data_IF_911091689304
#
_entry.id   IF_911091689304
#
_cell.length_a   1.000
_cell.length_b   1.000
_cell.length_c   1.000
_cell.angle_alpha   90.00
_cell.angle_beta   90.00
_cell.angle_gamma   90.00
#
_symmetry.space_group_name_H-M   'P 1'
#
loop_
_entity.id
_entity.type
_entity.pdbx_description
1 polymer ?
#
# COMPACT_ATOMS: atom_id res chain seq x y z
N UNK A 1 -9.40 -0.54 -13.00
CA UNK A 1 -9.49 -0.70 -11.22
C UNK A 1 -10.54 -1.27 -10.97
N UNK A 2 -11.65 -0.53 -10.79
CA UNK A 2 -13.03 -0.59 -10.48
C UNK A 2 -13.51 -2.20 -10.26
N UNK A 3 -13.39 -3.08 -11.13
CA UNK A 3 -13.41 -4.29 -11.60
C UNK A 3 -13.02 -5.33 -10.50
N UNK A 4 -11.55 -5.14 -10.40
CA UNK A 4 -10.96 -5.74 -9.67
C UNK A 4 -11.39 -5.88 -8.11
N UNK A 5 -11.25 -4.34 -7.51
CA UNK A 5 -11.80 -4.18 -6.30
C UNK A 5 -13.14 -4.72 -6.14
N UNK A 6 -14.63 -5.11 -6.60
CA UNK A 6 -15.39 -5.46 -6.53
C UNK A 6 -15.08 -6.95 -6.63
N UNK A 7 -14.43 -7.63 -7.24
CA UNK A 7 -14.27 -8.77 -7.03
C UNK A 7 -13.28 -9.11 -6.06
N UNK A 8 -12.56 -8.58 -5.44
CA UNK A 8 -11.90 -8.88 -4.04
C UNK A 8 -12.42 -8.94 -2.71
N UNK A 9 -13.80 -8.11 -2.84
CA UNK A 9 -14.79 -7.43 -1.71
C UNK A 9 -15.70 -8.94 -2.08
N UNK A 10 -16.28 -9.02 -3.21
CA UNK A 10 -17.26 -10.25 -3.32
C UNK A 10 -16.32 -11.65 -2.91
N UNK A 11 -15.41 -11.56 -3.18
CA UNK A 11 -14.45 -13.05 -2.59
C UNK A 11 -14.57 -12.88 -0.78
N UNK A 12 -13.78 -12.23 -0.20
CA UNK A 12 -14.25 -11.61 1.02
C UNK A 12 -15.10 -11.96 1.79
N UNK A 13 -16.42 -11.37 0.92
CA UNK A 13 -18.07 -11.72 1.11
C UNK A 13 -18.41 -12.93 1.06
N UNK A 14 -17.87 -13.50 0.02
CA UNK A 14 -18.49 -14.88 0.07
C UNK A 14 -17.53 -16.19 1.10
N UNK A 15 -16.61 -15.50 1.47
CA UNK A 15 -15.93 -16.40 2.45
C UNK A 15 -16.04 -15.79 4.03
N UNK A 16 -16.54 -14.84 4.14
CA UNK A 16 -17.29 -14.46 5.68
C UNK A 16 -17.70 -14.96 6.79
N UNK A 17 -18.83 -16.02 5.87
CA UNK A 17 -20.09 -17.01 7.03
C UNK A 17 -19.56 -17.17 8.29
N UNK A 18 -18.06 -17.82 8.49
CA UNK A 18 -17.69 -18.48 9.39
C UNK A 18 -17.03 -17.33 10.27
N UNK A 19 -16.99 -15.97 10.47
CA UNK A 19 -16.10 -15.20 10.88
C UNK A 19 -16.72 -14.40 11.38
N UNK A 20 -16.35 -13.86 12.64
CA UNK A 20 -16.91 -12.14 13.14
C UNK A 20 -16.14 -11.21 12.80
N UNK A 21 -16.91 -10.88 11.11
CA UNK A 21 -16.27 -9.59 10.66
C UNK A 21 -16.92 -9.12 10.17
N UNK A 22 -16.48 -7.52 9.68
CA UNK A 22 -17.69 -6.27 8.99
C UNK A 22 -16.48 -5.96 8.03
N UNK A 23 -17.35 -6.46 6.60
CA UNK A 23 -16.19 -5.85 5.26
C UNK A 23 -17.23 -4.74 4.82
N UNK A 24 -16.33 -4.01 4.98
CA UNK A 24 -16.61 -2.27 4.44
C UNK A 24 -16.29 -1.51 3.29
N UNK A 25 -16.84 -0.84 2.85
CA UNK A 25 -15.67 0.08 1.88
C UNK A 25 -15.68 1.09 2.46
N UNK A 26 -14.57 1.98 2.80
CA UNK A 26 -14.53 3.49 3.77
C UNK A 26 -14.59 4.48 2.99
N UNK A 27 -15.10 4.02 1.73
CA UNK A 27 -14.85 5.51 0.36
C UNK A 27 -13.38 6.41 1.03
N UNK A 28 -12.59 5.89 0.71
CA UNK A 28 -11.37 6.76 1.12
C UNK A 28 -10.93 7.10 -0.43
N UNK A 29 -9.85 8.37 0.15
CA UNK A 29 -9.03 8.42 -1.13
C UNK A 29 -7.48 8.80 -0.22
N UNK A 30 -6.56 8.23 -1.25
CA UNK A 30 -4.91 8.02 -0.50
C UNK A 30 -4.02 8.89 -1.40
N UNK A 31 -3.22 9.78 -0.73
CA UNK A 31 -2.24 10.94 -0.61
C UNK A 31 -1.39 10.00 -0.37
N UNK A 32 -0.42 10.18 -0.87
CA UNK A 32 1.12 9.77 -0.52
C UNK A 32 2.42 10.61 -0.55
N UNK A 33 3.32 11.22 0.73
CA UNK A 33 4.25 11.33 0.84
C UNK A 33 5.38 10.83 0.61
N UNK A 34 6.21 10.59 -0.02
CA UNK A 34 7.37 9.89 -0.36
C UNK A 34 8.79 10.65 -0.61
N UNK A 35 9.88 10.25 0.17
CA UNK A 35 10.90 11.10 -0.12
C UNK A 35 11.63 11.14 1.73
N UNK A 36 12.92 11.57 1.42
CA UNK A 36 13.91 12.06 2.39
C UNK A 36 13.21 13.08 3.53
N UNK A 37 12.69 13.68 3.23
CA UNK A 37 12.09 14.62 3.67
C UNK A 37 10.18 14.60 3.79
N UNK A 38 9.54 13.46 3.67
CA UNK A 38 8.52 13.14 4.34
C UNK A 38 8.60 12.88 5.95
N UNK A 39 9.20 12.65 6.11
CA UNK A 39 8.70 12.44 7.93
C UNK A 39 9.09 14.01 8.39
N UNK A 40 9.45 15.07 7.95
CA UNK A 40 9.51 16.25 8.37
C UNK A 40 8.41 16.78 8.18
N UNK A 41 7.81 16.81 7.18
CA UNK A 41 6.54 16.92 6.80
C UNK A 41 5.20 16.27 7.37
N UNK A 42 5.38 14.96 7.72
CA UNK A 42 4.30 14.45 8.45
C UNK A 42 4.50 14.83 9.47
N UNK A 43 5.25 15.01 10.22
CA UNK A 43 5.36 15.77 12.31
C UNK A 43 5.07 16.69 12.06
N UNK A 44 4.92 18.03 11.18
CA UNK A 44 4.08 19.02 11.39
C UNK A 44 2.73 18.75 10.72
N UNK A 45 2.66 18.30 9.96
CA UNK A 45 0.97 17.80 9.55
C UNK A 45 0.51 17.26 10.82
N UNK A 46 1.10 16.71 11.83
CA UNK A 46 0.26 16.23 12.63
C UNK A 46 0.38 16.98 13.89
N UNK A 47 1.10 18.26 13.88
CA UNK A 47 1.84 18.89 15.30
C UNK A 47 2.26 18.19 15.89
N UNK A 48 3.27 16.94 15.71
CA UNK A 48 3.90 15.93 16.26
C UNK A 48 3.58 15.02 17.02
N UNK A 49 2.07 14.38 16.51
CA UNK A 49 1.20 13.57 16.56
C UNK A 49 2.02 11.92 16.32
N UNK A 50 2.92 12.20 15.41
CA UNK A 50 3.59 11.26 14.24
C UNK A 50 5.15 11.88 14.84
N UNK A 51 6.02 10.86 15.62
CA UNK A 51 7.10 10.97 15.90
C UNK A 51 8.06 9.83 15.19
N UNK A 52 9.56 9.90 15.68
CA UNK A 52 10.30 8.59 15.76
C UNK A 52 10.32 7.33 15.91
N UNK A 53 9.15 7.15 17.02
CA UNK A 53 8.98 6.14 16.89
C UNK A 53 7.73 5.14 16.36
N UNK A 54 7.13 6.03 15.36
CA UNK A 54 6.54 5.76 14.26
C UNK A 54 6.87 4.84 13.12
N UNK A 55 7.02 3.66 13.47
CA UNK A 55 8.14 2.54 12.60
C UNK A 55 7.52 2.48 11.34
N UNK A 56 8.05 2.18 10.48
CA UNK A 56 7.89 0.97 9.23
C UNK A 56 6.49 -0.07 9.42
N UNK A 57 5.22 0.12 8.60
CA UNK A 57 4.68 -0.51 8.91
C UNK A 57 3.18 -0.42 10.25
N UNK A 58 3.67 1.02 11.14
CA UNK A 58 2.89 1.48 11.96
C UNK A 58 1.71 2.26 11.07
N UNK A 59 0.82 2.24 12.01
CA UNK A 59 -0.53 3.23 11.03
C UNK A 59 -1.35 3.48 12.35
N UNK A 60 -2.32 4.61 12.15
CA UNK A 60 -3.18 5.10 13.49
C UNK A 60 -3.85 6.20 12.99
N UNK A 61 -4.82 6.39 13.76
CA UNK A 61 -5.87 7.77 13.28
C UNK A 61 -5.33 9.05 13.99
N UNK A 62 -5.19 9.92 13.18
CA UNK A 62 -4.56 11.47 13.20
C UNK A 62 -5.56 12.56 12.89
N UNK A 63 -5.19 13.63 13.01
CA UNK A 63 -5.59 15.00 12.46
C UNK A 63 -5.01 16.03 11.74
N UNK A 64 -4.99 15.71 10.28
CA UNK A 64 -4.76 17.55 9.24
C UNK A 64 -5.63 18.04 8.90
N UNK A 65 -5.90 19.32 9.42
CA UNK A 65 -6.45 20.46 8.92
C UNK A 65 -7.72 19.93 9.60
N UNK A 66 -8.12 19.63 11.17
CA UNK A 66 -8.78 19.86 11.75
C UNK A 66 -9.81 18.10 11.62
N UNK A 67 -9.16 17.26 10.50
CA UNK A 67 -10.07 16.30 10.10
C UNK A 67 -9.76 14.80 10.04
N UNK A 68 -10.03 13.97 10.43
CA UNK A 68 -9.30 12.38 10.70
C UNK A 68 -9.18 11.77 9.62
N UNK A 69 -8.10 11.60 9.87
CA UNK A 69 -7.51 10.96 8.38
C UNK A 69 -6.45 9.35 9.18
N UNK A 70 -6.63 8.41 8.47
CA UNK A 70 -5.53 7.68 8.69
C UNK A 70 -4.60 7.14 8.28
N UNK A 71 -3.46 7.40 8.93
CA UNK A 71 -2.05 7.51 8.43
C UNK A 71 -1.34 5.99 8.25
N UNK A 72 -0.65 5.64 7.09
CA UNK A 72 0.37 4.53 7.75
C UNK A 72 1.47 5.06 7.27
N UNK A 73 2.88 4.50 7.70
CA UNK A 73 4.27 4.55 7.56
C UNK A 73 4.85 3.38 6.30
N UNK A 74 4.00 3.23 5.39
CA UNK A 74 4.18 2.56 3.95
C UNK A 74 4.14 3.68 2.80
N UNK A 75 4.70 2.87 1.78
CA UNK A 75 4.85 3.45 0.36
C UNK A 75 5.04 2.57 -0.92
N UNK A 76 5.27 2.93 -1.83
CA UNK A 76 5.65 2.55 -2.69
C UNK A 76 6.60 2.48 -4.13
N UNK A 77 7.63 3.11 -3.27
CA UNK A 77 8.53 3.54 -3.70
C UNK A 77 9.90 3.30 -3.15
N UNK A 78 10.37 2.57 -2.04
CA UNK A 78 11.23 2.11 -1.09
C UNK A 78 11.61 3.33 -0.41
N UNK A 79 11.47 4.55 -0.72
CA UNK A 79 11.67 5.52 0.02
C UNK A 79 10.74 5.45 1.24
N UNK A 80 12.05 6.41 2.22
CA UNK A 80 10.83 7.09 3.51
C UNK A 80 9.64 8.02 2.77
N UNK A 81 8.33 7.38 3.63
CA UNK A 81 6.91 7.99 3.44
C UNK A 81 6.06 7.44 4.07
N UNK A 82 5.08 7.99 3.62
CA UNK A 82 3.61 8.02 4.60
C UNK A 82 2.30 7.69 3.43
N UNK A 83 1.41 7.08 3.55
CA UNK A 83 0.43 6.99 3.03
C UNK A 83 -1.12 7.53 3.97
N UNK A 84 -2.08 8.64 3.49
CA UNK A 84 -2.78 9.31 4.07
C UNK A 84 -4.33 9.14 3.73
N UNK A 85 -4.66 8.23 4.24
CA UNK A 85 -6.29 7.70 3.73
C UNK A 85 -7.02 8.77 4.21
N UNK A 86 -7.94 9.29 3.37
CA UNK A 86 -8.80 10.09 4.34
C UNK A 86 -10.24 9.32 4.44
N UNK A 87 -11.03 9.69 5.14
CA UNK A 87 -12.27 8.93 5.96
C UNK A 87 -13.75 9.03 5.68
N UNK A 88 -14.25 8.57 4.71
CA UNK A 88 -15.83 8.56 3.85
C UNK A 88 -15.62 9.96 3.15
N UNK A 89 -17.19 10.62 2.49
CA UNK A 89 -17.47 10.96 1.58
C UNK A 89 -17.46 12.52 2.40
N UNK A 90 -17.51 12.85 3.83
CA UNK A 90 -17.62 14.42 4.18
C UNK A 90 -16.38 15.09 4.48
N UNK A 91 -15.12 14.01 4.08
CA UNK A 91 -13.58 14.54 4.19
C UNK A 91 -13.34 15.91 3.00
N UNK A 92 -13.12 16.74 3.49
CA UNK A 92 -12.53 17.73 2.72
C UNK A 92 -11.25 17.37 1.92
N UNK A 93 -11.40 17.01 1.05
CA UNK A 93 -9.89 16.59 0.57
C UNK A 93 -8.84 18.01 0.06
N UNK A 94 -9.92 19.00 -0.67
CA UNK A 94 -8.91 20.45 -0.98
C UNK A 94 -8.39 21.09 0.17
N UNK A 95 -9.00 20.67 1.45
CA UNK A 95 -8.21 21.54 2.86
C UNK A 95 -7.01 20.66 3.06
N UNK A 96 -7.20 19.30 3.03
CA UNK A 96 -5.92 18.35 3.00
C UNK A 96 -5.07 18.85 2.21
N UNK A 97 -5.30 18.56 0.72
CA UNK A 97 -4.27 18.85 0.58
C UNK A 97 -3.20 20.52 -0.23
N UNK A 98 -4.55 21.72 0.34
CA UNK A 98 -3.84 22.91 0.28
C UNK A 98 -3.09 23.01 1.70
N UNK A 99 -3.22 22.03 2.81
CA UNK A 99 -2.35 21.93 3.99
C UNK A 99 -1.21 21.12 3.86
N UNK A 100 -1.39 19.97 3.04
CA UNK A 100 0.00 19.58 2.90
C UNK A 100 1.14 20.17 1.86
N UNK A 101 0.41 21.09 0.82
CA UNK A 101 1.28 22.15 0.08
C UNK A 101 1.73 23.12 0.96
N UNK A 102 1.13 23.93 1.57
CA UNK A 102 1.49 24.72 2.31
C UNK A 102 2.79 24.55 2.92
N UNK A 103 2.75 23.55 3.99
CA UNK A 103 3.71 22.96 4.60
C UNK A 103 5.01 22.54 3.78
N UNK A 104 4.52 21.18 3.01
CA UNK A 104 5.76 20.67 2.14
C UNK A 104 6.35 21.15 1.08
N UNK A 105 5.89 22.28 0.00
CA UNK A 105 6.06 23.37 -0.40
C UNK A 105 7.78 24.36 -0.03
N UNK A 106 7.26 24.89 1.05
CA UNK A 106 9.11 25.77 1.34
C UNK A 106 9.60 24.38 2.01
N UNK A 107 9.80 23.56 2.00
CA UNK A 107 10.67 22.05 2.46
C UNK A 107 11.44 21.53 1.22
N UNK A 108 10.60 22.26 -0.39
CA UNK A 108 11.36 21.21 -1.38
C UNK A 108 10.06 20.15 -2.07
N UNK A 109 8.94 20.04 -1.64
CA UNK A 109 8.27 18.97 -1.85
C UNK A 109 7.54 19.61 -3.31
N UNK A 110 8.01 18.35 -4.09
CA UNK A 110 7.25 18.63 -5.13
C UNK A 110 5.77 18.08 -5.51
N UNK A 111 4.67 17.87 -6.32
CA UNK A 111 3.72 17.08 -7.30
C UNK A 111 4.81 16.43 -8.07
N UNK A 112 4.39 15.34 -7.67
CA UNK A 112 4.53 13.77 -8.33
C UNK A 112 3.53 13.12 -9.27
N UNK A 113 3.61 12.45 -10.65
CA UNK A 113 2.74 11.72 -11.17
C UNK A 113 2.80 10.59 -10.91
N UNK A 114 1.54 9.54 -11.35
CA UNK A 114 1.91 7.99 -11.32
C UNK A 114 3.01 7.44 -12.07
N UNK A 115 3.11 7.82 -13.04
CA UNK A 115 4.74 7.95 -13.94
C UNK A 115 5.89 7.37 -13.34
N UNK A 116 6.01 8.61 -12.61
CA UNK A 116 7.22 8.72 -11.36
C UNK A 116 7.30 7.52 -10.70
N UNK A 117 6.09 7.14 -9.71
CA UNK A 117 5.80 6.12 -9.10
C UNK A 117 6.29 4.89 -9.85
N UNK A 118 5.65 4.68 -10.78
CA UNK A 118 5.99 3.53 -11.59
C UNK A 118 7.55 3.15 -12.32
N UNK A 119 8.23 4.31 -12.45
CA UNK A 119 9.77 4.07 -12.39
C UNK A 119 10.66 3.98 -10.89
N UNK A 120 9.95 4.72 -9.96
CA UNK A 120 10.45 4.02 -8.37
C UNK A 120 9.82 3.03 -8.44
N UNK A 121 9.36 2.03 -7.89
CA UNK A 121 8.44 1.00 -8.12
C UNK A 121 9.74 -0.30 -8.27
N UNK A 122 9.49 0.25 -10.04
CA UNK A 122 10.53 -0.90 -10.81
C UNK A 122 12.15 -0.94 -10.01
N UNK A 123 12.70 0.11 -9.70
CA UNK A 123 14.22 0.88 -9.27
C UNK A 123 13.76 -0.12 -8.13
N UNK A 124 12.64 -0.39 -7.35
CA UNK A 124 12.82 -1.09 -5.65
C UNK A 124 12.21 -2.17 -6.01
N UNK A 125 12.07 -2.58 -7.29
CA UNK A 125 11.99 -4.34 -7.38
C UNK A 125 10.66 -4.47 -6.81
N UNK A 126 9.40 -3.59 -6.57
CA UNK A 126 7.91 -4.05 -6.51
C UNK A 126 7.15 -4.12 -6.94
N UNK A 127 6.62 -5.10 -7.48
CA UNK A 127 5.53 -5.96 -8.28
C UNK A 127 4.42 -5.35 -8.19
N UNK A 128 3.62 -5.04 -9.68
CA UNK A 128 2.21 -4.64 -9.77
C UNK A 128 1.71 -5.29 -10.19
N UNK A 129 0.34 -5.81 -10.08
CA UNK A 129 -0.33 -6.72 -10.45
C UNK A 129 -0.77 -6.75 -11.78
N UNK A 130 -0.83 -7.69 -12.64
CA UNK A 130 -1.42 -7.17 -14.14
C UNK A 130 -0.02 -6.63 -14.94
N UNK A 131 1.05 -6.04 -14.24
CA UNK A 131 2.23 -5.56 -15.20
C UNK A 131 3.33 -6.28 -14.63
N UNK A 132 3.64 -6.95 -14.14
CA UNK A 132 5.06 -7.44 -13.64
C UNK A 132 4.31 -9.23 -12.98
N UNK A 133 3.03 -9.75 -12.81
CA UNK A 133 3.13 -10.61 -12.89
C UNK A 133 1.11 -10.99 -13.20
N UNK A 134 0.75 -11.78 -13.27
CA UNK A 134 -0.96 -12.20 -13.20
C UNK A 134 -1.38 -13.36 -12.96
N UNK A 135 -2.84 -13.78 -13.40
CA UNK A 135 -3.36 -15.18 -12.57
C UNK A 135 -2.83 -16.17 -13.33
N UNK A 136 -1.42 -16.29 -14.03
CA UNK A 136 -1.30 -17.32 -14.66
C UNK A 136 0.23 -17.44 -14.06
N UNK A 137 0.65 -16.84 -12.87
CA UNK A 137 1.60 -16.87 -12.02
C UNK A 137 0.98 -17.36 -10.56
N UNK A 138 1.98 -18.69 -9.59
CA UNK A 138 1.94 -18.47 -8.37
C UNK A 138 2.99 -18.01 -7.85
N UNK A 139 2.92 -18.11 -6.46
CA UNK A 139 4.02 -16.93 -5.55
C UNK A 139 4.80 -16.98 -5.77
N UNK A 140 5.76 -18.71 -5.89
CA UNK A 140 6.68 -19.00 -6.28
C UNK A 140 7.46 -18.75 -7.04
N UNK A 141 6.72 -18.47 -8.55
CA UNK A 141 6.65 -18.20 -9.75
C UNK A 141 7.58 -16.62 -9.88
N UNK A 142 6.36 -15.85 -8.68
CA UNK A 142 6.58 -13.88 -8.71
C UNK A 142 7.82 -14.03 -7.50
N UNK A 143 8.59 -14.66 -7.05
CA UNK A 143 9.51 -14.61 -6.30
C UNK A 143 8.99 -14.33 -5.24
N UNK A 144 7.19 -14.55 -4.53
CA UNK A 144 7.23 -14.24 -3.55
C UNK A 144 7.04 -15.45 -2.16
N UNK A 145 7.75 -16.57 -2.78
CA UNK A 145 7.46 -17.88 -2.08
C UNK A 145 7.75 -17.39 -0.55
N UNK A 146 8.68 -16.48 -0.11
CA UNK A 146 9.14 -16.32 1.01
C UNK A 146 8.07 -15.74 2.05
N UNK A 147 6.90 -15.23 1.59
CA UNK A 147 5.67 -15.07 1.87
C UNK A 147 4.78 -15.87 2.23
N UNK A 148 5.12 -17.15 2.16
CA UNK A 148 4.09 -18.37 2.00
C UNK A 148 4.60 -19.22 2.88
N UNK A 149 3.62 -19.36 4.08
CA UNK A 149 3.96 -20.21 4.88
C UNK A 149 2.61 -21.12 5.24
N UNK A 150 3.28 -22.78 4.84
CA UNK A 150 2.45 -23.78 4.55
C UNK A 150 2.74 -24.47 6.10
N UNK A 151 3.40 -24.14 6.73
CA UNK A 151 3.35 -24.70 8.39
C UNK A 151 1.97 -24.44 9.17
N UNK A 152 1.24 -23.11 8.69
CA UNK A 152 0.53 -22.73 9.75
C UNK A 152 -0.79 -23.91 9.16
N UNK A 153 -1.94 -23.63 10.01
CA UNK A 153 -2.89 -24.75 9.88
C UNK A 153 -3.95 -24.37 8.58
N UNK A 154 -5.07 -25.29 8.27
CA UNK A 154 -5.33 -24.91 7.03
C UNK A 154 -6.01 -23.75 6.74
N UNK A 155 -5.66 -23.13 5.56
CA UNK A 155 -6.26 -22.34 4.64
C UNK A 155 -6.25 -22.04 3.29
N UNK A 156 -7.25 -21.15 2.50
CA UNK A 156 -7.38 -21.13 1.57
C UNK A 156 -6.42 -21.36 -0.09
N UNK A 157 -6.27 -22.19 -0.50
CA UNK A 157 -5.43 -22.21 -1.34
C UNK A 157 -4.11 -23.11 -1.04
N UNK A 158 -4.10 -23.58 0.46
CA UNK A 158 -2.33 -24.42 1.07
C UNK A 158 -2.56 -25.48 0.17
N UNK A 159 -3.20 -26.68 0.30
CA UNK A 159 -3.38 -27.62 -1.18
C UNK A 159 -2.50 -27.52 -2.52
N UNK A 160 -2.70 -25.99 -2.57
CA UNK A 160 -2.62 -25.47 -4.39
C UNK A 160 -0.91 -25.32 -4.13
N UNK A 161 -0.86 -24.66 -3.46
CA UNK A 161 0.38 -24.11 -2.84
C UNK A 161 1.63 -25.13 -2.51
N UNK A 162 1.17 -26.16 -1.52
CA UNK A 162 1.82 -27.74 -1.79
C UNK A 162 2.39 -28.13 -2.70
N UNK A 163 1.23 -27.90 -3.79
CA UNK A 163 1.79 -28.54 -5.23
C UNK A 163 2.40 -27.49 -6.06
N UNK A 164 2.54 -26.21 -6.02
CA UNK A 164 3.31 -25.48 -6.80
C UNK A 164 4.93 -25.71 -6.50
N UNK A 165 5.28 -25.19 -4.95
CA UNK A 165 6.42 -25.56 -4.60
C UNK A 165 7.15 -26.22 -4.90
N UNK A 166 6.47 -27.92 -4.97
CA UNK A 166 7.51 -28.90 -5.74
C UNK A 166 7.52 -28.70 -7.66
N UNK A 167 6.61 -27.76 -7.97
CA UNK A 167 7.34 -27.45 -9.35
C UNK A 167 7.47 -26.19 -9.99
N UNK A 168 8.32 -25.23 -9.21
CA UNK A 168 8.53 -24.33 -9.67
C UNK A 168 9.72 -24.23 -11.01
N UNK A 169 9.26 -23.98 -12.03
CA UNK A 169 9.76 -23.76 -13.37
C UNK A 169 9.53 -22.60 -14.14
N UNK A 170 9.04 -21.61 -13.46
CA UNK A 170 9.09 -20.44 -13.73
C UNK A 170 9.85 -19.44 -12.74
N UNK A 171 10.71 -18.44 -12.79
CA UNK A 171 10.90 -17.19 -12.23
C UNK A 171 10.61 -15.57 -13.03
N UNK A 172 10.59 -14.79 -12.01
CA UNK A 172 10.57 -13.65 -12.26
C UNK A 172 11.92 -12.96 -12.44
N UNK A 173 12.13 -12.12 -13.41
CA UNK A 173 13.73 -11.78 -12.81
C UNK A 173 13.97 -10.02 -13.38
N UNK A 174 14.34 -9.45 -12.35
CA UNK A 174 15.08 -7.84 -12.72
C UNK A 174 16.19 -8.15 -13.47
N UNK A 175 15.98 -6.99 -14.48
CA UNK A 175 16.66 -6.62 -15.76
C UNK A 175 17.56 -5.38 -15.36
N UNK A 176 18.42 -5.22 -15.15
CA UNK A 176 19.51 -3.95 -15.26
C UNK A 176 20.04 -3.47 -16.46
N UNK A 177 20.20 -1.89 -17.74
CA UNK A 177 20.93 -2.20 -18.72
C UNK A 177 21.72 -1.17 -18.52
N UNK A 178 22.66 -1.50 -18.89
CA UNK A 178 23.97 0.28 -18.87
C UNK A 178 23.82 0.95 -19.58
#
# INVERSE_FOLDING_TARGET
RRQRQMCIRDRLKAHQENYNVKISDPNSRVIQIQGPISKDIIIQLTNGSIDDNFKYYHSGYFKIANQSVYISRTGWTSELGFEIYTLGSDTNYKKIWDTINEIGKPMGMIFDGLESMDIRRIEAGILDNNTDFDQSMNPYDAGLGSLVDLSKDDFIGKKALEAFEKKNEKKLYGITSE
#
